data_IF_608071505787
#
_entry.id   IF_608071505787
#
_cell.length_a   1.000
_cell.length_b   1.000
_cell.length_c   1.000
_cell.angle_alpha   90.00
_cell.angle_beta   90.00
_cell.angle_gamma   90.00
#
_symmetry.space_group_name_H-M   'P 1'
#
loop_
_entity.id
_entity.type
_entity.pdbx_description
1 polymer ?
#
# COMPACT_ATOMS: atom_id res chain seq x y z
N UNK A 1 36.04 -6.53 -23.27
CA UNK A 1 34.80 -6.75 -24.16
C UNK A 1 34.91 -5.50 -25.46
N UNK A 2 35.20 -6.00 -26.92
CA UNK A 2 35.80 -4.74 -27.81
C UNK A 2 34.67 -3.35 -28.02
N UNK A 3 35.27 -2.84 -27.70
CA UNK A 3 34.22 -1.10 -27.96
C UNK A 3 33.46 -1.21 -29.05
N UNK A 4 34.07 -1.96 -29.64
CA UNK A 4 33.17 -2.00 -31.63
C UNK A 4 31.78 -2.91 -31.08
N UNK A 5 31.97 -3.46 -30.47
CA UNK A 5 31.24 -4.77 -30.46
C UNK A 5 29.73 -3.64 -29.59
N UNK A 6 30.64 -3.12 -28.26
CA UNK A 6 29.34 -2.46 -27.20
C UNK A 6 28.98 -1.18 -28.45
N UNK A 7 29.16 -1.16 -29.31
CA UNK A 7 28.88 0.33 -29.80
C UNK A 7 27.35 -0.24 -30.85
N UNK A 8 28.42 -0.97 -31.42
CA UNK A 8 27.07 -2.04 -32.58
C UNK A 8 25.54 -2.09 -31.66
N UNK A 9 26.15 -3.00 -30.34
CA UNK A 9 24.80 -3.38 -29.99
C UNK A 9 24.06 -2.32 -29.18
N UNK A 10 24.38 -0.94 -28.53
CA UNK A 10 23.98 0.26 -28.52
C UNK A 10 23.31 1.26 -29.77
N UNK A 11 23.68 1.30 -31.12
CA UNK A 11 23.09 1.51 -32.25
C UNK A 11 22.01 0.62 -32.71
N UNK A 12 21.83 -0.50 -31.92
CA UNK A 12 20.95 -1.88 -32.05
C UNK A 12 19.62 -1.33 -31.63
N UNK A 13 20.02 -0.82 -30.28
CA UNK A 13 19.08 -0.46 -29.09
C UNK A 13 18.20 0.50 -29.16
N UNK A 14 19.16 1.59 -29.92
CA UNK A 14 18.53 2.60 -30.31
C UNK A 14 17.62 2.92 -31.56
N UNK A 15 17.78 1.80 -32.15
CA UNK A 15 16.40 1.34 -33.18
C UNK A 15 15.54 0.47 -33.17
N UNK A 16 15.08 0.08 -31.90
CA UNK A 16 14.09 -0.44 -32.00
C UNK A 16 12.94 0.36 -30.91
N UNK A 17 11.99 -0.02 -31.65
CA UNK A 17 10.81 0.64 -31.02
C UNK A 17 10.65 0.68 -29.77
N UNK A 18 10.26 1.82 -28.92
CA UNK A 18 10.27 1.80 -27.22
C UNK A 18 9.44 0.41 -26.48
N UNK A 19 8.74 -0.21 -27.29
CA UNK A 19 7.82 -1.21 -26.44
C UNK A 19 9.15 -2.33 -26.34
N UNK A 20 10.16 -2.57 -26.91
CA UNK A 20 10.99 -3.88 -26.84
C UNK A 20 12.20 -3.04 -25.99
N UNK A 21 12.38 -2.55 -25.33
CA UNK A 21 13.32 -1.81 -24.44
C UNK A 21 13.25 -2.07 -23.25
N UNK A 22 11.72 -1.94 -22.76
CA UNK A 22 11.75 -2.33 -21.74
C UNK A 22 11.70 -4.11 -21.28
N UNK A 23 11.50 -4.74 -21.77
CA UNK A 23 11.66 -6.36 -22.19
C UNK A 23 13.10 -6.89 -21.66
N UNK A 24 14.20 -6.36 -22.61
CA UNK A 24 15.38 -6.53 -22.76
C UNK A 24 16.46 -5.88 -22.01
N UNK A 25 15.84 -4.62 -21.42
CA UNK A 25 16.47 -4.36 -19.98
C UNK A 25 16.13 -4.98 -18.81
N UNK A 26 15.15 -5.60 -18.74
CA UNK A 26 14.86 -6.70 -17.65
C UNK A 26 15.45 -7.81 -17.48
N UNK A 27 15.96 -8.09 -18.75
CA UNK A 27 16.74 -9.78 -18.34
C UNK A 27 18.81 -9.78 -18.20
N UNK A 28 18.83 -8.11 -17.97
CA UNK A 28 20.35 -8.00 -18.23
C UNK A 28 20.96 -7.48 -16.46
N UNK A 29 19.98 -7.84 -15.32
CA UNK A 29 20.31 -7.40 -14.46
C UNK A 29 19.90 -8.82 -12.99
N UNK A 30 20.30 -9.60 -12.99
CA UNK A 30 19.73 -11.01 -11.95
C UNK A 30 19.69 -10.80 -10.40
N UNK A 31 20.06 -8.95 -10.21
CA UNK A 31 20.11 -8.87 -8.79
C UNK A 31 19.06 -8.26 -8.06
N UNK A 32 17.67 -8.50 -8.30
CA UNK A 32 17.40 -7.88 -7.87
C UNK A 32 15.59 -8.40 -7.48
N UNK A 33 15.52 -9.64 -8.11
CA UNK A 33 13.87 -9.66 -8.11
C UNK A 33 13.99 -11.01 -7.28
N UNK A 34 13.91 -10.93 -6.02
CA UNK A 34 13.71 -11.63 -4.84
C UNK A 34 12.96 -10.96 -4.21
N UNK A 35 11.82 -10.17 -4.11
CA UNK A 35 10.88 -9.35 -3.20
C UNK A 35 9.75 -10.32 -3.20
N UNK A 36 9.91 -10.79 -2.12
CA UNK A 36 8.64 -12.03 -1.56
C UNK A 36 7.10 -10.96 -1.59
N UNK A 37 5.99 -11.42 -2.80
CA UNK A 37 5.04 -10.97 -2.96
C UNK A 37 3.78 -10.54 -1.88
N UNK A 38 4.40 -10.20 -0.88
CA UNK A 38 3.55 -9.79 0.48
C UNK A 38 3.68 -8.10 1.05
N UNK A 39 4.56 -7.16 0.01
CA UNK A 39 4.60 -6.01 0.58
C UNK A 39 4.64 -4.61 -0.63
N UNK A 40 3.12 -5.33 -1.26
CA UNK A 40 2.86 -4.38 -2.44
C UNK A 40 1.67 -3.31 -2.01
N UNK A 41 1.77 -2.75 -0.70
CA UNK A 41 1.25 -1.73 0.10
C UNK A 41 2.12 -0.62 0.23
N UNK A 42 3.09 -0.83 0.69
CA UNK A 42 4.22 -0.42 1.19
C UNK A 42 5.13 0.09 0.64
N UNK A 43 4.37 2.02 -0.64
CA UNK A 43 4.72 2.09 -1.65
C UNK A 43 4.57 3.54 -1.01
N UNK A 44 4.59 4.12 0.26
CA UNK A 44 4.77 5.71 0.07
C UNK A 44 3.61 6.60 -0.73
N UNK A 45 2.58 6.68 -0.36
CA UNK A 45 1.03 6.95 -0.48
C UNK A 45 1.26 8.35 0.21
N UNK A 46 1.74 9.10 0.12
CA UNK A 46 1.57 10.58 0.73
C UNK A 46 0.16 10.65 1.79
N UNK A 47 0.50 10.51 2.64
CA UNK A 47 -0.62 10.73 3.66
C UNK A 47 -1.80 12.11 3.45
N UNK A 48 -2.48 11.56 2.94
CA UNK A 48 -4.19 12.54 2.92
C UNK A 48 -4.74 12.81 3.72
N UNK A 49 -4.68 14.23 4.49
CA UNK A 49 -6.00 14.43 4.94
C UNK A 49 -7.41 14.30 5.19
N UNK A 50 -7.85 13.43 5.78
CA UNK A 50 -8.83 12.57 5.62
C UNK A 50 -10.36 13.71 6.69
N UNK A 51 -10.87 14.28 6.10
CA UNK A 51 -12.09 14.47 7.61
C UNK A 51 -13.60 13.77 6.84
N UNK A 52 -13.85 13.61 8.36
CA UNK A 52 -14.96 12.62 8.70
C UNK A 52 -15.60 13.03 10.08
N UNK A 53 -16.96 12.56 10.03
CA UNK A 53 -17.82 13.18 11.05
C UNK A 53 -18.18 12.05 11.97
N UNK A 54 -17.47 12.12 13.38
CA UNK A 54 -17.77 11.15 14.72
C UNK A 54 -19.15 11.85 15.07
N UNK A 55 -20.03 10.91 15.44
CA UNK A 55 -20.76 10.73 16.39
C UNK A 55 -19.76 10.82 18.26
N UNK A 56 -20.60 11.64 19.20
CA UNK A 56 -19.27 11.66 20.22
C UNK A 56 -19.46 10.30 21.24
N UNK A 57 -20.45 9.28 20.73
CA UNK A 57 -19.77 8.15 20.93
C UNK A 57 -18.98 7.57 20.87
N UNK A 58 -18.40 7.53 19.44
CA UNK A 58 -17.33 7.38 18.65
C UNK A 58 -15.82 7.76 19.31
N UNK A 59 -16.01 9.21 19.04
CA UNK A 59 -15.09 9.78 19.56
C UNK A 59 -14.44 9.64 21.16
N UNK A 60 -15.40 9.60 21.77
CA UNK A 60 -15.36 8.89 23.60
C UNK A 60 -14.44 7.38 23.88
N UNK A 61 -14.93 6.74 22.59
CA UNK A 61 -14.39 5.23 22.32
C UNK A 61 -12.69 5.56 21.66
N UNK A 62 -12.93 6.07 21.01
CA UNK A 62 -11.38 6.76 20.24
C UNK A 62 -10.36 6.99 21.41
N UNK A 63 -11.00 8.05 22.25
CA UNK A 63 -10.42 9.17 23.17
C UNK A 63 -9.66 7.49 24.31
N UNK A 64 -10.90 7.24 24.49
CA UNK A 64 -10.34 6.21 25.37
C UNK A 64 -9.38 5.02 25.38
N UNK A 65 -9.47 4.64 24.12
CA UNK A 65 -8.48 3.35 23.26
C UNK A 65 -7.10 4.17 23.29
N UNK A 66 -7.35 5.34 22.94
CA UNK A 66 -6.39 5.82 22.72
C UNK A 66 -5.06 5.82 24.34
N UNK A 67 -5.81 6.88 25.20
CA UNK A 67 -5.50 6.85 26.04
C UNK A 67 -4.73 4.92 27.15
N UNK A 68 -5.58 4.37 26.91
CA UNK A 68 -5.65 2.52 27.36
C UNK A 68 -4.18 2.38 26.50
N UNK A 69 -4.12 2.43 25.46
CA UNK A 69 -2.95 2.05 24.56
C UNK A 69 -1.74 2.74 25.04
N UNK A 70 -1.79 3.64 25.12
CA UNK A 70 -0.80 5.00 24.71
C UNK A 70 -0.66 5.11 23.50
N UNK A 71 -1.46 4.99 22.49
CA UNK A 71 -0.96 5.36 20.90
C UNK A 71 -2.03 6.96 20.58
N UNK A 72 -1.60 7.16 19.42
CA UNK A 72 -2.03 8.28 19.00
C UNK A 72 -3.45 7.60 18.38
N UNK A 73 -4.61 8.55 18.40
CA UNK A 73 -5.85 8.13 17.80
C UNK A 73 -6.09 7.74 16.24
N UNK A 74 -4.38 8.44 15.42
CA UNK A 74 -4.63 7.80 14.48
C UNK A 74 -3.93 6.24 14.66
N UNK A 75 -3.49 6.34 15.34
CA UNK A 75 -2.55 4.78 15.41
C UNK A 75 -3.57 3.65 15.90
N UNK A 76 -5.25 3.89 16.81
CA UNK A 76 -5.60 3.08 17.08
C UNK A 76 -6.68 3.62 15.43
N UNK A 77 -7.00 4.25 15.01
CA UNK A 77 -7.97 4.16 13.92
C UNK A 77 -7.17 3.10 13.01
N UNK A 78 -6.00 3.31 12.27
CA UNK A 78 -5.49 2.59 11.92
C UNK A 78 -5.39 1.07 12.64
N UNK A 79 -5.01 0.42 13.07
CA UNK A 79 -5.09 -1.23 13.68
C UNK A 79 -7.23 -1.62 13.57
N UNK A 80 -7.59 -0.32 13.55
CA UNK A 80 -9.62 -0.85 13.59
C UNK A 80 -9.06 -1.12 12.50
N UNK A 81 -8.97 -0.15 11.26
CA UNK A 81 -8.77 -0.25 9.49
C UNK A 81 -8.47 -1.74 9.37
N UNK A 82 -6.96 -1.85 10.18
CA UNK A 82 -6.62 -3.18 9.74
C UNK A 82 -7.22 -4.33 10.11
N UNK A 83 -7.92 -4.59 11.13
CA UNK A 83 -8.69 -5.50 12.06
C UNK A 83 -10.43 -5.86 11.34
N UNK A 84 -10.65 -4.28 10.05
CA UNK A 84 -11.97 -4.37 9.71
C UNK A 84 -11.47 -4.56 8.13
N UNK A 85 -10.57 -5.03 7.87
CA UNK A 85 -10.30 -5.65 6.14
C UNK A 85 -10.02 -7.11 6.37
N UNK A 86 -9.54 -7.16 7.81
CA UNK A 86 -9.16 -8.55 7.64
C UNK A 86 -10.20 -9.96 8.34
N UNK A 87 -11.51 -9.04 8.30
CA UNK A 87 -12.84 -9.69 8.93
C UNK A 87 -13.42 -10.06 7.15
N UNK A 88 -13.97 -11.41 7.77
CA UNK A 88 -15.05 -11.74 6.10
C UNK A 88 -16.07 -11.23 6.20
N UNK A 89 -16.48 -11.02 4.97
CA UNK A 89 -17.73 -10.41 4.42
C UNK A 89 -19.26 -10.28 5.38
N UNK A 90 -19.31 -11.29 5.90
CA UNK A 90 -20.39 -11.18 7.19
C UNK A 90 -20.02 -10.54 8.47
N UNK A 91 -18.84 -10.86 8.62
CA UNK A 91 -18.37 -10.18 9.85
C UNK A 91 -18.68 -8.63 9.46
N UNK A 92 -17.86 -7.99 8.30
CA UNK A 92 -18.14 -6.70 8.28
C UNK A 92 -19.72 -6.09 8.24
N UNK A 93 -20.37 -6.90 7.78
CA UNK A 93 -22.03 -6.41 7.24
C UNK A 93 -22.11 -6.51 9.01
N UNK A 94 -22.11 -7.52 9.70
CA UNK A 94 -22.79 -7.37 11.12
C UNK A 94 -21.99 -6.15 11.79
N UNK A 95 -20.81 -5.58 11.71
CA UNK A 95 -20.34 -4.27 12.11
C UNK A 95 -20.68 -3.29 11.89
N UNK A 96 -21.10 -3.22 10.84
CA UNK A 96 -21.76 -1.98 9.97
C UNK A 96 -22.70 -2.07 10.31
N UNK A 97 -23.90 -3.20 10.64
CA UNK A 97 -25.12 -3.01 11.19
C UNK A 97 -25.15 -2.54 12.12
N UNK A 98 -24.22 -2.70 13.48
CA UNK A 98 -24.15 -2.36 14.43
C UNK A 98 -23.38 -1.19 14.92
N UNK A 99 -22.54 -0.68 13.74
CA UNK A 99 -22.22 0.88 14.38
C UNK A 99 -23.14 1.62 14.08
N UNK A 100 -24.20 1.37 12.98
CA UNK A 100 -25.61 2.22 12.01
C UNK A 100 -26.39 2.53 13.68
N UNK A 101 -26.27 1.29 14.78
CA UNK A 101 -27.06 1.65 16.24
C UNK A 101 -26.88 2.29 16.98
N UNK A 102 -25.63 3.17 17.25
CA UNK A 102 -24.63 3.80 17.89
C UNK A 102 -24.90 5.26 17.68
N UNK A 103 -25.43 4.92 16.11
CA UNK A 103 -25.35 6.61 15.61
C UNK A 103 -26.71 7.50 16.04
#
# INVERSE_FOLDING_TARGET
>A
MDKKIVDALRTLLEALPEEVITEVTSKLNPSANHIPEENSKQLIAKARVLNFRLTEVYKEILEAEASRTRQSKTTILKAALAAFDSLDENRKNHWLLESAKLG
#
